data_IF_889895926767
#
_entry.id   IF_889895926767
#
_cell.length_a   1.000
_cell.length_b   1.000
_cell.length_c   1.000
_cell.angle_alpha   90.00
_cell.angle_beta   90.00
_cell.angle_gamma   90.00
#
_symmetry.space_group_name_H-M   'P 1'
#
loop_
_entity.id
_entity.type
_entity.pdbx_description
1 polymer ?
#
# COMPACT_ATOMS: atom_id res chain seq x y z
N UNK A 1 10.82 10.07 -18.65
CA UNK A 1 10.91 10.76 -16.98
C UNK A 1 10.73 9.51 -16.62
N UNK A 2 11.78 8.94 -15.89
CA UNK A 2 11.38 7.63 -15.27
C UNK A 2 10.00 7.79 -14.02
N UNK A 3 9.23 7.06 -14.17
CA UNK A 3 8.58 7.23 -12.86
C UNK A 3 8.98 6.75 -11.58
N UNK A 4 8.50 7.52 -10.54
CA UNK A 4 8.70 7.15 -9.07
C UNK A 4 8.02 5.47 -8.42
N UNK A 5 7.81 5.33 -9.38
CA UNK A 5 7.39 3.78 -9.07
C UNK A 5 8.54 2.81 -9.54
N UNK A 6 9.41 3.43 -10.81
CA UNK A 6 10.63 2.62 -11.22
C UNK A 6 11.68 2.69 -9.99
N UNK A 7 12.06 4.11 -9.37
CA UNK A 7 12.44 4.40 -8.11
C UNK A 7 12.10 3.60 -6.53
N UNK A 8 10.98 3.41 -6.82
CA UNK A 8 10.50 1.99 -5.73
C UNK A 8 11.15 0.90 -5.86
N UNK A 9 10.57 0.63 -7.17
CA UNK A 9 10.84 -0.93 -7.57
C UNK A 9 12.52 -1.07 -7.65
N UNK A 10 13.05 -0.25 -8.02
CA UNK A 10 14.86 -0.46 -7.82
C UNK A 10 15.29 -0.69 -6.24
N UNK A 11 14.59 0.41 -5.46
CA UNK A 11 15.14 0.26 -4.23
C UNK A 11 14.62 -1.24 -3.70
N UNK A 12 13.68 -1.43 -3.73
CA UNK A 12 13.37 -2.86 -2.69
C UNK A 12 13.77 -3.54 -3.43
N UNK A 13 14.20 -4.30 -5.22
CA UNK A 13 15.51 -5.10 -5.15
C UNK A 13 16.29 -5.30 -5.23
N UNK A 14 16.92 -3.91 -4.90
CA UNK A 14 18.03 -4.02 -3.25
C UNK A 14 17.98 -4.15 -2.49
N UNK A 15 17.56 -4.83 -1.67
CA UNK A 15 17.50 -5.08 -0.54
C UNK A 15 16.59 -6.27 -0.59
N UNK A 16 16.40 -7.14 -1.37
CA UNK A 16 16.40 -8.37 -1.65
C UNK A 16 17.22 -9.32 -2.33
N UNK A 17 17.14 -10.71 -1.95
CA UNK A 17 17.95 -11.87 -2.26
C UNK A 17 17.43 -13.25 -3.08
N UNK A 18 17.65 -13.76 -3.63
CA UNK A 18 17.18 -15.17 -3.69
C UNK A 18 17.31 -16.14 -3.08
N UNK A 19 18.44 -16.24 -1.98
CA UNK A 19 17.33 -16.51 -0.44
C UNK A 19 16.63 -16.13 0.01
N UNK A 20 16.00 -15.03 0.11
CA UNK A 20 14.70 -14.45 0.74
C UNK A 20 13.66 -15.48 0.26
N UNK A 21 13.91 -15.05 -1.46
CA UNK A 21 12.46 -15.71 -2.29
C UNK A 21 12.54 -17.31 -2.12
N UNK A 22 13.38 -17.76 -1.46
CA UNK A 22 13.32 -19.38 -0.97
C UNK A 22 12.92 -19.54 -0.03
N UNK A 23 12.90 -18.40 1.05
CA UNK A 23 12.64 -18.25 1.97
C UNK A 23 10.68 -18.21 2.69
N UNK A 24 10.53 -17.21 1.88
CA UNK A 24 9.20 -16.24 2.52
C UNK A 24 8.17 -16.88 1.19
N UNK A 25 8.46 -17.19 -0.31
CA UNK A 25 7.60 -17.32 -1.04
C UNK A 25 7.19 -18.89 -0.44
N UNK A 26 5.65 -18.91 -1.64
CA UNK A 26 5.29 -20.24 -1.23
C UNK A 26 6.21 -21.66 -2.02
N UNK A 27 5.65 -22.67 -0.51
CA UNK A 27 6.63 -23.62 -0.90
C UNK A 27 5.38 -24.73 -1.98
N UNK A 28 5.57 -24.87 -3.19
CA UNK A 28 5.06 -25.73 -3.67
C UNK A 28 5.82 -26.78 -3.73
N UNK A 29 5.51 -28.39 -3.14
CA UNK A 29 6.87 -29.34 -3.34
C UNK A 29 6.92 -29.72 -4.74
N UNK A 30 8.39 -28.99 -5.45
CA UNK A 30 8.70 -29.32 -6.59
C UNK A 30 8.54 -28.34 -7.24
N UNK A 31 8.35 -27.15 -7.00
CA UNK A 31 8.08 -26.10 -8.03
C UNK A 31 8.26 -25.01 -7.32
N UNK A 32 9.34 -24.28 -8.49
CA UNK A 32 10.25 -23.34 -8.32
C UNK A 32 9.87 -21.73 -8.91
N UNK A 33 8.32 -22.35 -9.45
CA UNK A 33 7.83 -21.04 -10.67
C UNK A 33 8.06 -19.99 -9.12
N UNK A 34 7.54 -19.27 -8.06
CA UNK A 34 7.44 -18.67 -7.34
C UNK A 34 8.79 -17.50 -7.49
N UNK A 35 9.34 -18.29 -7.13
CA UNK A 35 11.20 -17.51 -7.18
C UNK A 35 11.66 -17.41 -8.06
N UNK A 36 11.33 -18.05 -8.82
CA UNK A 36 11.51 -17.35 -10.72
C UNK A 36 11.21 -16.42 -10.98
N UNK A 37 9.49 -16.45 -10.54
CA UNK A 37 9.01 -14.83 -10.86
C UNK A 37 9.50 -13.56 -9.99
N UNK A 38 10.26 -14.14 -8.74
CA UNK A 38 10.68 -12.70 -8.29
C UNK A 38 12.00 -12.58 -7.92
N UNK A 39 12.56 -13.55 -8.67
CA UNK A 39 14.01 -13.04 -9.25
C UNK A 39 14.35 -12.55 -10.41
N UNK A 40 13.18 -13.04 -11.58
CA UNK A 40 12.36 -12.29 -12.61
C UNK A 40 12.64 -11.03 -12.77
N UNK A 41 11.51 -10.66 -11.57
CA UNK A 41 11.26 -9.06 -11.51
C UNK A 41 12.62 -8.48 -10.79
N UNK A 42 13.54 -9.04 -9.82
CA UNK A 42 14.66 -8.30 -9.35
C UNK A 42 15.46 -7.90 -10.20
N UNK A 43 15.85 -9.21 -11.45
CA UNK A 43 16.51 -9.39 -11.95
C UNK A 43 16.60 -8.53 -13.61
N UNK A 44 15.64 -8.18 -13.44
CA UNK A 44 15.27 -7.01 -14.83
C UNK A 44 15.09 -5.95 -14.04
N UNK A 45 14.37 -5.22 -13.07
CA UNK A 45 13.60 -4.50 -12.36
C UNK A 45 12.53 -3.55 -12.78
N UNK A 46 11.90 -4.73 -13.50
CA UNK A 46 10.45 -4.51 -14.29
C UNK A 46 9.58 -5.74 -13.85
N UNK A 47 8.27 -5.44 -14.09
CA UNK A 47 7.34 -5.90 -13.51
C UNK A 47 7.05 -6.61 -15.22
N UNK A 48 6.57 -8.00 -15.25
CA UNK A 48 5.81 -8.38 -16.47
C UNK A 48 4.32 -7.75 -17.25
N UNK A 49 4.41 -7.93 -18.40
CA UNK A 49 3.53 -7.21 -18.68
C UNK A 49 1.93 -7.82 -18.34
N UNK A 50 2.38 -9.74 -19.17
CA UNK A 50 0.98 -10.27 -18.59
C UNK A 50 1.40 -10.64 -16.76
N UNK A 51 0.66 -10.71 -16.15
CA UNK A 51 0.23 -10.90 -14.60
C UNK A 51 0.38 -12.53 -14.29
N UNK A 52 1.46 -13.03 -13.80
CA UNK A 52 0.78 -14.44 -13.43
C UNK A 52 0.02 -14.57 -12.35
N UNK A 53 -1.23 -15.62 -12.19
CA UNK A 53 -1.74 -15.73 -11.17
C UNK A 53 -1.44 -16.02 -9.82
N UNK A 54 0.07 -16.81 -10.10
CA UNK A 54 1.01 -16.95 -8.93
C UNK A 54 1.83 -15.72 -8.06
N UNK A 55 1.42 -14.51 -8.44
CA UNK A 55 1.73 -13.44 -7.69
C UNK A 55 0.17 -12.79 -6.50
N UNK A 56 -0.66 -13.78 -6.92
CA UNK A 56 -1.41 -13.87 -5.44
C UNK A 56 -1.21 -14.50 -4.10
N UNK A 57 -0.45 -15.20 -4.29
CA UNK A 57 -0.06 -15.94 -3.18
C UNK A 57 1.10 -15.23 -2.38
N UNK A 58 2.17 -14.92 -3.81
CA UNK A 58 3.49 -14.07 -3.26
C UNK A 58 3.15 -12.99 -2.13
N UNK A 59 2.09 -12.24 -2.35
CA UNK A 59 1.41 -11.05 -2.09
C UNK A 59 0.31 -11.43 -0.83
N UNK A 60 -0.11 -12.45 -0.73
CA UNK A 60 -1.25 -12.26 0.42
C UNK A 60 0.01 -13.30 1.94
N UNK A 61 1.18 -14.05 1.45
CA UNK A 61 1.70 -13.77 2.12
C UNK A 61 3.01 -12.66 2.41
N UNK A 62 3.17 -11.92 1.89
CA UNK A 62 3.88 -10.80 1.76
C UNK A 62 2.98 -10.06 2.91
N UNK A 63 1.86 -9.53 2.40
CA UNK A 63 1.08 -8.79 2.83
C UNK A 63 -0.09 -8.47 4.44
N UNK A 64 0.54 -10.17 4.60
CA UNK A 64 -1.00 -10.56 5.82
C UNK A 64 0.13 -11.23 6.41
N UNK A 65 1.22 -12.20 5.68
CA UNK A 65 2.00 -13.00 6.88
C UNK A 65 3.20 -12.86 7.46
N UNK A 66 3.35 -13.66 8.41
CA UNK A 66 4.86 -13.19 9.25
C UNK A 66 5.99 -14.31 9.21
N UNK A 67 7.04 -13.04 9.74
CA UNK A 67 7.67 -14.60 9.48
C UNK A 67 7.96 -15.66 11.23
N UNK A 68 8.48 -16.77 10.49
CA UNK A 68 8.32 -18.17 11.30
C UNK A 68 9.27 -18.26 12.48
N UNK A 69 9.97 -17.22 11.99
CA UNK A 69 11.53 -17.25 13.43
C UNK A 69 11.46 -15.63 13.65
N UNK A 70 11.39 -15.09 14.76
CA UNK A 70 11.47 -14.01 15.04
C UNK A 70 13.13 -12.91 14.33
N UNK A 71 14.35 -14.17 14.31
CA UNK A 71 15.37 -13.72 13.27
C UNK A 71 15.24 -13.46 12.25
N UNK A 72 14.42 -13.28 11.71
CA UNK A 72 14.19 -13.35 9.99
C UNK A 72 13.20 -12.39 10.17
N UNK A 73 12.56 -11.68 11.13
CA UNK A 73 12.08 -10.11 10.99
C UNK A 73 12.36 -9.01 9.83
N UNK A 74 13.57 -8.45 10.27
CA UNK A 74 14.44 -7.98 9.15
C UNK A 74 14.34 -8.22 7.66
N UNK A 75 14.77 -9.48 7.37
CA UNK A 75 14.59 -9.84 5.98
C UNK A 75 13.16 -9.98 5.66
N UNK A 76 12.15 -10.71 6.93
CA UNK A 76 10.89 -10.37 5.92
C UNK A 76 10.35 -8.96 5.59
N UNK A 77 10.51 -8.44 6.27
CA UNK A 77 10.70 -6.83 5.92
C UNK A 77 11.13 -6.38 4.88
N UNK A 78 11.94 -6.79 4.34
CA UNK A 78 12.23 -6.23 2.60
C UNK A 78 11.44 -7.24 1.68
N UNK A 79 11.57 -8.27 1.96
CA UNK A 79 10.42 -9.22 1.12
C UNK A 79 9.41 -8.52 1.02
N UNK A 80 8.60 -7.88 2.03
CA UNK A 80 7.49 -7.38 1.82
C UNK A 80 6.90 -5.67 1.24
N UNK A 81 8.64 -5.23 1.25
CA UNK A 81 8.95 -4.02 0.64
C UNK A 81 8.98 -4.16 -1.01
N UNK A 82 9.87 -5.49 -1.60
CA UNK A 82 9.45 -5.93 -2.53
C UNK A 82 8.06 -6.28 -3.17
N UNK A 83 7.76 -7.08 -2.19
CA UNK A 83 5.97 -7.74 -2.94
C UNK A 83 5.04 -6.26 -3.07
N UNK A 84 5.40 -5.43 -1.93
CA UNK A 84 4.34 -4.08 -1.86
C UNK A 84 5.13 -3.24 -3.53
N UNK A 85 6.44 -3.13 -3.49
CA UNK A 85 6.53 -2.15 -4.67
C UNK A 85 6.15 -3.04 -6.31
N UNK A 86 6.17 -4.24 -6.09
CA UNK A 86 5.61 -5.36 -7.28
C UNK A 86 4.52 -5.08 -7.57
N UNK A 87 3.63 -5.00 -6.39
CA UNK A 87 2.03 -4.41 -6.23
C UNK A 87 1.70 -3.62 -6.88
N UNK A 88 2.05 -2.30 -6.20
CA UNK A 88 2.26 -0.94 -6.58
C UNK A 88 2.59 -1.06 -8.62
N UNK A 89 3.81 -1.64 -8.58
CA UNK A 89 3.62 -1.32 -10.22
C UNK A 89 2.50 -1.94 -10.98
N UNK A 90 2.18 -3.22 -10.70
CA UNK A 90 0.68 -4.32 -11.31
C UNK A 90 -0.91 -3.28 -11.17
N UNK A 91 -0.75 -2.79 -10.28
CA UNK A 91 -2.75 -1.65 -9.97
C UNK A 91 -1.96 -0.37 -11.45
N UNK A 92 -1.16 -0.26 -11.99
CA UNK A 92 -0.92 1.04 -13.08
C UNK A 92 -0.90 0.45 -14.25
N UNK A 93 -0.17 -1.28 -14.59
CA UNK A 93 -0.14 -2.07 -15.66
C UNK A 93 -1.67 -2.44 -16.04
N UNK A 94 -1.80 -3.11 -14.89
CA UNK A 94 -3.55 -3.83 -15.26
C UNK A 94 -4.33 -3.90 -14.21
N UNK A 95 -4.57 -2.61 -14.78
CA UNK A 95 -5.80 -2.06 -13.08
C UNK A 95 -7.17 -3.04 -13.10
N UNK A 96 -7.30 -4.17 -13.84
CA UNK A 96 -8.21 -5.04 -13.53
C UNK A 96 -8.02 -6.47 -12.29
N UNK A 97 -6.83 -6.66 -11.83
CA UNK A 97 -6.54 -7.25 -11.33
C UNK A 97 -7.05 -7.39 -9.50
N UNK A 98 -8.42 -7.05 -9.71
CA UNK A 98 -9.13 -6.47 -8.74
C UNK A 98 -9.08 -7.34 -7.39
N UNK A 99 -9.00 -8.88 -8.08
CA UNK A 99 -8.85 -10.09 -7.37
C UNK A 99 -7.95 -10.26 -6.46
N UNK A 100 -6.27 -9.71 -6.83
CA UNK A 100 -5.19 -9.97 -7.08
C UNK A 100 -4.59 -9.14 -6.00
N UNK A 101 -4.48 -7.65 -6.74
CA UNK A 101 -3.80 -6.83 -5.66
C UNK A 101 -4.93 -5.70 -5.47
N UNK A 102 -4.85 -5.40 -3.74
CA UNK A 102 -5.82 -4.77 -3.32
C UNK A 102 -5.15 -3.29 -2.73
N UNK A 103 -5.66 -2.46 -3.27
CA UNK A 103 -4.98 -1.04 -2.98
C UNK A 103 -4.64 -0.59 -1.53
N UNK A 104 -5.83 -1.04 -0.59
CA UNK A 104 -5.24 -0.71 0.73
C UNK A 104 -3.92 -1.72 1.21
N UNK A 105 -3.88 -2.94 0.92
CA UNK A 105 -3.20 -3.81 1.61
C UNK A 105 -1.57 -3.44 0.84
N UNK A 106 -1.73 -3.05 -0.19
CA UNK A 106 -0.60 -2.34 -0.90
C UNK A 106 0.03 -1.37 -0.08
N UNK A 107 -0.75 -0.10 0.34
CA UNK A 107 -0.65 1.08 1.07
C UNK A 107 0.08 1.10 2.37
N UNK A 108 -0.91 -0.34 2.58
CA UNK A 108 -0.26 -0.75 4.35
C UNK A 108 0.91 -1.17 4.34
N UNK A 109 1.34 -2.15 3.66
CA UNK A 109 2.22 -2.67 3.49
C UNK A 109 3.68 -1.83 3.33
N UNK A 110 3.49 -0.84 2.46
CA UNK A 110 4.48 0.12 1.70
C UNK A 110 4.81 0.57 3.23
N UNK A 111 3.71 1.49 4.04
CA UNK A 111 3.79 2.04 4.90
C UNK A 111 4.72 1.62 6.44
N UNK A 112 3.94 0.25 6.52
CA UNK A 112 4.84 -0.07 7.45
C UNK A 112 6.25 -0.76 7.23
N UNK A 113 6.54 -1.39 6.12
CA UNK A 113 8.00 -1.89 5.67
C UNK A 113 8.59 -0.44 5.65
N UNK A 114 8.93 0.80 4.94
CA UNK A 114 9.38 2.20 5.23
C UNK A 114 9.66 2.33 6.68
N UNK A 115 8.62 2.44 7.47
CA UNK A 115 8.70 2.79 9.29
C UNK A 115 9.74 1.96 9.61
N UNK A 116 9.46 0.82 9.45
CA UNK A 116 10.57 -0.56 10.21
C UNK A 116 12.22 -0.50 9.54
N UNK A 117 11.59 0.04 8.21
CA UNK A 117 13.47 -0.59 7.52
C UNK A 117 13.95 1.72 7.96
N UNK A 118 13.16 2.35 8.12
CA UNK A 118 13.71 3.83 8.73
C UNK A 118 14.58 4.82 7.78
N UNK A 119 14.32 3.71 6.74
CA UNK A 119 15.72 4.93 5.33
C UNK A 119 14.81 6.12 4.53
N UNK A 120 15.10 7.28 5.28
CA UNK A 120 14.64 8.42 4.56
C UNK A 120 14.41 8.59 2.95
N UNK A 121 15.34 7.87 2.54
CA UNK A 121 15.68 7.76 0.77
C UNK A 121 14.19 6.97 0.40
N UNK A 122 13.59 5.75 1.48
CA UNK A 122 12.65 5.09 0.97
C UNK A 122 11.23 6.07 1.20
N UNK A 123 11.47 6.94 2.08
CA UNK A 123 10.07 7.36 3.02
C UNK A 123 9.53 8.75 2.11
N UNK A 124 11.02 9.31 0.96
CA UNK A 124 11.26 10.16 0.34
C UNK A 124 10.62 9.57 -1.39
N UNK A 125 11.16 8.35 -1.29
CA UNK A 125 10.48 7.68 -2.74
C UNK A 125 8.94 7.45 -2.23
N UNK A 126 8.77 7.45 -1.21
CA UNK A 126 6.89 6.62 -1.12
C UNK A 126 6.16 8.13 -0.73
N UNK A 127 6.67 8.93 -0.41
CA UNK A 127 5.97 10.18 -0.45
C UNK A 127 5.63 11.29 -1.35
N UNK A 128 6.10 10.61 -2.41
CA UNK A 128 5.87 11.03 -4.01
C UNK A 128 5.27 9.61 -5.06
N UNK A 129 5.56 8.56 -4.55
CA UNK A 129 4.45 7.25 -5.35
C UNK A 129 3.11 7.33 -5.01
N UNK A 130 3.04 7.32 -3.90
CA UNK A 130 1.60 7.55 -3.37
C UNK A 130 0.04 8.27 -3.95
N UNK A 131 0.62 9.68 -4.01
CA UNK A 131 -0.52 10.06 -5.09
C UNK A 131 0.06 10.70 -6.08
N UNK A 132 0.86 9.92 -6.62
CA UNK A 132 0.63 9.44 -8.14
C UNK A 132 0.40 7.98 -8.35
N UNK A 133 0.36 7.22 -7.63
CA UNK A 133 -0.83 5.77 -7.21
C UNK A 133 -2.46 6.11 -7.16
N UNK A 134 -2.41 7.65 -6.44
CA UNK A 134 -3.94 7.52 -5.90
C UNK A 134 -4.92 8.40 -7.55
N UNK A 135 -3.85 9.14 -7.77
CA UNK A 135 -4.73 9.88 -9.62
C UNK A 135 -4.50 9.00 -10.65
N UNK A 136 -3.75 8.03 -10.71
CA UNK A 136 -3.72 6.96 -11.81
C UNK A 136 -5.22 6.13 -11.76
N UNK A 137 -4.95 5.43 -9.99
CA UNK A 137 -6.70 5.14 -9.80
C UNK A 137 -7.65 5.78 -9.93
N UNK A 138 -7.73 6.62 -9.67
CA UNK A 138 -8.44 7.82 -9.83
C UNK A 138 -9.01 7.85 -11.25
N UNK A 139 -7.94 8.10 -12.12
CA UNK A 139 -8.12 8.28 -13.76
C UNK A 139 -9.02 7.29 -14.42
N UNK A 140 -7.97 5.86 -13.72
CA UNK A 140 -8.31 4.72 -14.48
C UNK A 140 -10.21 4.52 -14.35
N UNK A 141 -10.99 5.01 -13.15
CA UNK A 141 -12.65 4.38 -13.30
C UNK A 141 -13.47 3.77 -14.64
N UNK A 142 -13.22 2.65 -14.99
CA UNK A 142 -13.87 1.59 -15.93
C UNK A 142 -15.10 0.85 -14.91
N UNK A 143 -15.84 0.64 -15.73
CA UNK A 143 -17.39 0.23 -15.46
C UNK A 143 -17.35 -1.06 -14.40
N UNK A 144 -16.29 -1.43 -14.28
CA UNK A 144 -15.92 -2.88 -13.40
C UNK A 144 -16.24 -2.30 -11.68
N UNK A 145 -16.83 -1.58 -11.28
CA UNK A 145 -17.01 -1.50 -10.21
C UNK A 145 -16.74 -2.00 -8.96
N UNK A 146 -15.62 -2.07 -8.78
CA UNK A 146 -15.39 -2.89 -7.17
C UNK A 146 -13.76 -2.76 -6.52
N UNK A 147 -12.61 -2.24 -7.28
CA UNK A 147 -11.54 -1.93 -6.54
C UNK A 147 -11.04 -0.27 -6.93
N UNK A 148 -11.83 0.51 -7.91
CA UNK A 148 -11.18 1.92 -8.20
C UNK A 148 -11.66 2.89 -6.93
N UNK A 149 -12.73 2.36 -6.10
CA UNK A 149 -12.74 3.08 -4.52
C UNK A 149 -11.96 3.57 -3.34
N UNK A 150 -11.14 2.24 -3.19
CA UNK A 150 -9.65 2.76 -3.06
C UNK A 150 -8.61 3.32 -2.85
N UNK A 151 -8.33 4.25 -3.80
CA UNK A 151 -7.30 5.17 -4.00
C UNK A 151 -7.12 5.77 -2.74
N UNK A 152 -8.21 6.63 -2.07
CA UNK A 152 -7.94 7.38 -0.40
C UNK A 152 -7.18 6.87 0.12
N UNK A 153 -7.00 5.69 0.55
CA UNK A 153 -6.14 4.80 1.35
C UNK A 153 -4.54 5.12 0.62
N UNK A 154 -4.30 5.07 -0.28
CA UNK A 154 -3.34 6.39 -0.81
C UNK A 154 -2.66 7.52 -0.38
N UNK A 155 -3.59 8.41 -0.14
CA UNK A 155 -3.90 9.85 -0.12
C UNK A 155 -3.48 9.64 1.46
N UNK A 156 -4.08 8.88 2.84
CA UNK A 156 -3.67 8.41 3.55
C UNK A 156 -2.06 8.39 4.17
N UNK A 157 -1.65 6.94 3.54
CA UNK A 157 -0.51 6.90 3.17
C UNK A 157 0.72 7.89 2.65
N UNK A 158 0.29 8.44 1.70
CA UNK A 158 1.24 9.90 1.35
C UNK A 158 1.46 11.05 2.69
N UNK A 159 0.17 11.16 3.14
CA UNK A 159 0.25 11.78 4.69
C UNK A 159 1.22 11.24 5.36
N UNK A 160 1.10 9.83 6.10
CA UNK A 160 1.62 9.03 7.03
C UNK A 160 3.54 9.53 6.40
N UNK A 161 3.56 9.12 5.45
CA UNK A 161 5.07 9.55 4.91
C UNK A 161 5.33 11.31 4.75
N UNK A 162 4.61 12.14 4.73
CA UNK A 162 5.39 13.41 4.68
C UNK A 162 5.32 13.66 6.03
N UNK A 163 4.24 13.37 6.82
CA UNK A 163 4.46 13.20 8.53
C UNK A 163 5.78 12.79 8.94
N UNK A 164 5.93 11.58 8.54
CA UNK A 164 7.74 11.02 8.95
C UNK A 164 8.55 12.06 8.43
N UNK A 165 8.92 12.65 7.46
CA UNK A 165 9.63 13.66 6.76
C UNK A 165 9.36 15.28 7.04
N UNK A 166 8.58 15.48 8.29
CA UNK A 166 8.27 16.59 8.81
C UNK A 166 7.63 17.57 7.85
N UNK A 167 6.90 17.35 6.86
CA UNK A 167 6.86 18.12 5.52
C UNK A 167 4.96 18.10 5.98
N UNK A 168 5.14 19.61 6.76
CA UNK A 168 3.71 20.02 7.89
C UNK A 168 2.57 20.53 6.06
N UNK A 169 3.28 21.01 5.20
CA UNK A 169 2.12 21.68 3.90
C UNK A 169 2.14 21.02 3.08
N UNK A 170 2.82 19.56 2.90
CA UNK A 170 2.46 18.63 2.18
C UNK A 170 1.57 17.57 2.76
N UNK A 171 1.70 17.41 4.05
CA UNK A 171 0.47 16.86 4.81
C UNK A 171 -0.42 17.71 4.80
N UNK A 172 -0.79 18.80 4.83
CA UNK A 172 -2.06 19.74 4.73
C UNK A 172 -2.67 18.93 3.46
N UNK A 173 -1.87 20.26 2.35
CA UNK A 173 -2.45 19.59 0.93
C UNK A 173 -3.12 18.17 0.68
N UNK A 174 -2.42 16.87 1.46
CA UNK A 174 -2.69 15.88 0.85
C UNK A 174 -4.21 15.03 1.91
N UNK A 175 -4.11 15.67 3.06
CA UNK A 175 -5.47 15.84 4.03
C UNK A 175 -6.88 16.50 3.02
N UNK A 176 -6.44 17.62 2.13
CA UNK A 176 -7.73 17.93 1.87
C UNK A 176 -8.04 17.57 0.42
N UNK A 177 -6.73 16.59 0.10
CA UNK A 177 -7.24 15.99 -1.40
C UNK A 177 -7.56 14.74 -0.49
N UNK A 178 -7.44 14.18 0.43
CA UNK A 178 -8.18 12.86 1.19
C UNK A 178 -9.47 12.99 1.64
N UNK A 179 -10.02 14.06 2.21
CA UNK A 179 -11.67 14.63 2.50
C UNK A 179 -12.32 14.41 1.19
N UNK A 180 -11.45 15.32 -0.45
CA UNK A 180 -12.73 15.37 -1.18
C UNK A 180 -12.66 14.30 -1.85
N UNK A 181 -11.83 13.54 -2.20
CA UNK A 181 -11.42 11.71 -2.92
C UNK A 181 -12.65 10.86 -1.82
N UNK A 182 -12.46 10.88 -0.46
CA UNK A 182 -13.72 10.25 0.11
C UNK A 182 -14.96 10.50 -0.09
N UNK A 183 -14.76 11.89 -0.09
CA UNK A 183 -16.45 12.37 -0.27
C UNK A 183 -16.99 11.76 -1.85
N UNK A 184 -16.03 11.95 -2.54
CA UNK A 184 -16.25 11.44 -4.05
C UNK A 184 -16.65 10.57 -4.01
N UNK A 185 -15.78 9.49 -3.21
CA UNK A 185 -15.91 7.81 -3.70
C UNK A 185 -17.42 7.44 -3.04
N UNK A 186 -17.71 8.09 -2.03
CA UNK A 186 -19.20 7.63 -1.19
C UNK A 186 -20.23 8.24 -2.16
N UNK A 187 -20.28 9.12 -2.68
CA UNK A 187 -21.00 9.82 -3.66
C UNK A 187 -21.59 8.74 -4.90
N UNK A 188 -20.34 8.49 -5.34
CA UNK A 188 -20.49 7.73 -6.66
C UNK A 188 -20.53 6.21 -6.32
N UNK A 189 -20.22 5.74 -4.94
CA UNK A 189 -20.23 4.57 -4.50
C UNK A 189 -21.98 3.65 -4.43
N UNK A 190 -22.08 2.75 -5.41
CA UNK A 190 -23.23 1.82 -4.36
C UNK A 190 -23.70 0.97 -3.25
N UNK A 191 -22.61 1.04 -2.71
CA UNK A 191 -22.67 0.45 -1.28
C UNK A 191 -21.54 1.56 -0.54
N UNK A 192 -21.58 2.37 0.24
CA UNK A 192 -20.40 2.75 0.56
C UNK A 192 -20.82 2.62 2.43
N UNK A 193 -19.98 1.76 3.05
CA UNK A 193 -19.84 1.87 4.54
C UNK A 193 -19.93 2.98 4.90
N UNK A 194 -20.45 2.99 6.73
CA UNK A 194 -20.54 4.51 6.61
C UNK A 194 -19.15 5.16 7.10
N UNK A 195 -18.40 4.29 7.29
CA UNK A 195 -17.36 4.72 7.88
C UNK A 195 -16.03 5.72 7.22
N UNK A 196 -15.56 6.55 7.57
CA UNK A 196 -14.33 6.99 6.91
C UNK A 196 -13.56 6.14 6.59
N UNK A 197 -12.94 6.10 4.85
CA UNK A 197 -12.09 5.47 4.79
C UNK A 197 -12.54 3.54 4.77
N UNK A 198 -12.35 3.30 6.20
CA UNK A 198 -12.62 1.43 6.09
C UNK A 198 -14.09 1.27 5.37
N UNK A 199 -14.93 2.17 5.48
CA UNK A 199 -16.65 2.23 4.58
C UNK A 199 -16.48 1.73 3.11
N UNK A 200 -14.66 2.48 2.74
CA UNK A 200 -14.82 2.26 0.84
C UNK A 200 -14.39 0.95 1.18
N UNK A 201 -13.85 0.16 1.45
CA UNK A 201 -13.40 -1.11 1.62
C UNK A 201 -13.92 -2.35 2.01
N UNK A 202 -14.08 -3.64 1.21
CA UNK A 202 -14.86 -4.97 1.90
C UNK A 202 -14.05 -5.72 2.18
N UNK A 203 -12.68 -5.32 2.25
CA UNK A 203 -11.18 -5.85 3.08
C UNK A 203 -10.72 -5.67 4.21
N UNK A 204 -11.69 -6.26 5.48
CA UNK A 204 -11.37 -5.74 6.75
C UNK A 204 -10.16 -6.36 7.64
N UNK A 205 -9.24 -6.92 7.01
CA UNK A 205 -8.38 -7.55 7.60
C UNK A 205 -7.06 -6.66 8.08
N UNK A 206 -6.65 -5.40 7.44
CA UNK A 206 -5.83 -4.66 7.99
C UNK A 206 -6.84 -3.44 8.37
N UNK A 207 -7.99 -3.68 8.84
CA UNK A 207 -8.57 -2.56 9.33
C UNK A 207 -7.71 -2.06 10.75
N UNK A 208 -7.31 -3.13 11.64
CA UNK A 208 -6.76 -2.82 12.98
C UNK A 208 -5.47 -1.94 12.70
N UNK A 209 -4.55 -2.66 11.66
CA UNK A 209 -3.45 -1.67 11.34
C UNK A 209 -3.29 -0.74 10.56
N UNK A 210 -4.22 -0.07 9.97
CA UNK A 210 -4.94 1.27 9.19
C UNK A 210 -5.04 2.12 10.70
N UNK A 211 -6.16 1.58 11.71
CA UNK A 211 -6.17 2.69 12.61
C UNK A 211 -5.71 2.83 13.58
N UNK A 212 -4.31 1.85 13.86
CA UNK A 212 -2.95 2.28 14.75
C UNK A 212 -2.39 3.17 13.45
N UNK A 213 -2.08 3.22 12.15
CA UNK A 213 -1.46 4.01 11.51
C UNK A 213 -1.88 5.31 11.27
N UNK A 214 -3.28 5.47 11.21
CA UNK A 214 -4.15 6.37 11.50
C UNK A 214 -3.89 7.74 12.93
N UNK A 215 -4.07 6.63 13.86
CA UNK A 215 -3.90 6.95 15.53
C UNK A 215 -2.10 7.73 15.53
N UNK A 216 -0.80 7.02 14.99
CA UNK A 216 0.25 7.67 14.57
C UNK A 216 0.09 9.19 13.73
N UNK A 217 -0.70 9.44 12.88
CA UNK A 217 -0.73 10.68 12.64
C UNK A 217 -0.42 12.13 13.36
N UNK A 218 0.52 12.77 13.51
CA UNK A 218 0.53 13.43 14.87
C UNK A 218 0.12 15.22 14.66
N UNK A 219 0.11 15.50 13.32
CA UNK A 219 -0.57 16.97 12.96
C UNK A 219 0.74 17.77 13.99
N UNK A 220 2.03 17.90 13.62
CA UNK A 220 2.58 18.34 13.96
C UNK A 220 2.89 19.86 13.63
N UNK A 221 1.98 20.55 12.21
CA UNK A 221 1.71 21.41 12.06
C UNK A 221 0.79 21.84 12.76
N UNK A 222 -0.30 21.65 13.08
CA UNK A 222 -1.54 22.05 14.27
C UNK A 222 -2.36 22.33 13.16
N UNK A 223 -2.49 21.49 11.53
CA UNK A 223 -3.97 21.96 10.39
C UNK A 223 -5.08 21.67 10.96
N UNK A 224 -5.58 22.53 10.31
CA UNK A 224 -7.15 22.00 10.64
C UNK A 224 -7.88 21.04 9.71
N UNK A 225 -7.28 21.00 8.45
CA UNK A 225 -7.57 20.10 8.13
C UNK A 225 -7.48 18.77 7.92
N UNK A 226 -5.85 18.82 8.80
CA UNK A 226 -5.58 17.57 9.45
C UNK A 226 -6.29 17.02 10.86
N UNK A 227 -6.42 17.64 11.44
CA UNK A 227 -7.77 17.58 12.34
C UNK A 227 -8.74 17.58 12.19
N UNK A 228 -9.55 17.26 10.86
CA UNK A 228 -10.83 17.26 10.38
C UNK A 228 -10.35 15.93 10.25
N UNK A 229 -9.35 15.17 9.44
CA UNK A 229 -8.98 13.60 8.60
C UNK A 229 -9.07 12.84 10.20
N UNK A 230 -7.88 13.41 11.09
CA UNK A 230 -8.00 13.08 12.16
C UNK A 230 -9.08 12.41 13.28
N UNK A 231 -10.44 13.48 12.92
CA UNK A 231 -11.69 13.39 13.58
C UNK A 231 -12.64 12.56 12.75
N UNK A 232 -12.67 12.53 11.79
CA UNK A 232 -13.04 11.08 10.58
C UNK A 232 -12.73 9.68 11.09
N UNK A 233 -10.95 9.51 11.16
CA UNK A 233 -10.48 8.56 11.34
C UNK A 233 -10.84 8.25 13.08
N UNK A 234 -11.08 8.88 13.48
CA UNK A 234 -11.72 8.56 15.15
C UNK A 234 -12.92 8.21 15.42
N UNK A 235 -13.04 7.19 16.11
CA UNK A 235 -13.86 6.34 16.69
C UNK A 235 -14.58 5.30 16.19
N UNK A 236 -13.74 5.34 14.73
CA UNK A 236 -14.08 4.11 13.73
C UNK A 236 -14.05 2.97 14.23
N UNK A 237 -13.04 2.48 15.42
CA UNK A 237 -12.94 1.18 16.54
C UNK A 237 -14.30 1.32 16.95
N UNK A 238 -15.11 1.96 17.78
CA UNK A 238 -16.23 1.71 18.51
C UNK A 238 -17.54 1.11 17.72
N UNK A 239 -17.33 0.97 16.81
CA UNK A 239 -18.51 0.75 15.91
C UNK A 239 -18.49 -1.14 15.52
N UNK A 240 -17.53 -1.54 15.41
CA UNK A 240 -17.43 -2.94 15.35
C UNK A 240 -17.04 -3.99 16.37
N UNK A 241 -17.59 -3.17 17.37
CA UNK A 241 -18.07 -3.85 18.57
C UNK A 241 -19.39 -4.10 19.19
N UNK A 242 -20.49 -3.43 18.59
CA UNK A 242 -21.67 -3.70 18.44
C UNK A 242 -22.50 -4.83 17.73
#
# INVERSE_FOLDING_TARGET
MKSRLDDLLEFACGEVGDEDFRRFCPSNPGDMSYVHLCSGVRSRQEVPEDVDPEWFEIFGVAQRGTPEKPSEGGRFVRFRLFCGAVAAKFLITEPGLDTVVIVNYVCCSLVQSARLIGSRALTEILVDVFPALAKEMEDYRTPSGWVVQEYPFCLLAGMLMAEDLEKDDLVADLAGQLLKAEEQVREESFFPGHEFLLGLTNYDSLHADWLKLAESLENSGKDDTVQEVKGCLGGVEKWRAG
#
